data_IF_130003820165
#
_entry.id   IF_130003820165
#
_cell.length_a   1.000
_cell.length_b   1.000
_cell.length_c   1.000
_cell.angle_alpha   90.00
_cell.angle_beta   90.00
_cell.angle_gamma   90.00
#
_symmetry.space_group_name_H-M   'P 1'
#
loop_
_entity.id
_entity.type
_entity.pdbx_description
1 polymer ?
#
# COMPACT_ATOMS: atom_id res chain seq x y z
N UNK A 1 -15.07 -5.45 17.91
CA UNK A 1 -13.59 -5.30 17.07
C UNK A 1 -13.38 -3.60 16.64
N UNK A 2 -11.93 -3.53 17.39
CA UNK A 2 -11.31 -2.63 16.74
C UNK A 2 -10.90 -2.12 16.01
N UNK A 3 -11.10 -1.21 15.45
CA UNK A 3 -10.08 -0.43 13.79
C UNK A 3 -8.68 -0.05 14.25
N UNK A 4 -7.93 0.02 14.03
CA UNK A 4 -5.96 0.47 13.96
C UNK A 4 -5.97 1.26 12.36
N UNK A 5 -5.60 2.19 12.79
CA UNK A 5 -4.87 2.56 11.03
C UNK A 5 -3.25 2.49 10.89
N UNK A 6 -2.61 2.12 9.95
CA UNK A 6 -1.28 1.93 10.24
C UNK A 6 -0.95 3.28 8.47
N UNK A 7 0.18 3.94 8.81
CA UNK A 7 0.62 4.62 7.82
C UNK A 7 1.89 3.90 6.82
N UNK A 8 2.50 4.07 6.10
CA UNK A 8 3.73 3.29 5.72
C UNK A 8 4.52 2.98 6.35
N UNK A 9 4.58 1.74 5.25
CA UNK A 9 5.37 0.68 5.76
C UNK A 9 7.04 0.29 5.33
N UNK A 10 7.14 0.78 4.66
CA UNK A 10 8.33 0.44 3.40
C UNK A 10 8.84 -0.54 3.86
N UNK A 11 8.76 -1.95 3.68
CA UNK A 11 9.37 -2.69 4.37
C UNK A 11 10.12 -2.84 5.39
N UNK A 12 9.74 -2.50 6.47
CA UNK A 12 10.46 -1.93 7.61
C UNK A 12 9.78 -3.40 8.68
N UNK A 13 9.78 -4.83 8.14
CA UNK A 13 8.79 -6.00 9.19
C UNK A 13 9.45 -5.22 10.55
N UNK A 14 10.41 -4.83 11.07
CA UNK A 14 10.60 -4.80 12.22
C UNK A 14 9.97 -4.02 13.02
N UNK A 15 9.60 -2.78 12.62
CA UNK A 15 8.50 -1.50 12.97
C UNK A 15 7.20 -2.03 12.81
N UNK A 16 6.33 -2.64 11.94
CA UNK A 16 5.33 -3.61 11.67
C UNK A 16 5.02 -4.53 12.79
N UNK A 17 6.84 -5.37 13.31
CA UNK A 17 5.64 -6.03 14.06
C UNK A 17 6.30 -5.64 15.66
N UNK A 18 6.90 -4.56 15.83
CA UNK A 18 6.61 -3.49 17.28
C UNK A 18 5.35 -2.66 17.27
N UNK A 19 4.78 -2.09 16.46
CA UNK A 19 3.52 -1.39 16.10
C UNK A 19 2.55 -2.33 16.90
N UNK A 20 2.42 -3.60 16.02
CA UNK A 20 0.85 -4.27 16.56
C UNK A 20 1.21 -5.05 17.50
N UNK A 21 2.49 -5.50 18.39
CA UNK A 21 2.86 -5.19 19.29
C UNK A 21 2.65 -4.91 20.71
N UNK A 22 2.93 -3.83 20.50
CA UNK A 22 2.55 -2.08 21.46
C UNK A 22 1.31 -1.58 21.37
N UNK A 23 0.63 -2.05 20.48
CA UNK A 23 -0.71 -1.65 19.94
C UNK A 23 -1.68 -3.30 20.73
N UNK A 24 -1.11 -4.16 21.16
CA UNK A 24 -1.63 -5.54 21.67
C UNK A 24 -3.07 -5.54 20.50
N UNK A 25 -2.23 -5.66 18.84
CA UNK A 25 -3.47 -5.77 18.01
C UNK A 25 -3.84 -7.48 18.08
N UNK A 26 -5.00 -7.95 17.79
CA UNK A 26 -5.56 -8.97 17.70
C UNK A 26 -5.55 -9.69 16.17
N UNK A 27 -4.71 -10.24 15.71
CA UNK A 27 -4.94 -10.58 14.45
C UNK A 27 -6.16 -11.24 13.94
N UNK A 28 -6.95 -11.89 14.54
CA UNK A 28 -8.25 -12.50 14.88
C UNK A 28 -9.43 -11.69 14.56
N UNK A 29 -9.38 -10.93 15.38
CA UNK A 29 -10.71 -9.99 16.27
C UNK A 29 -10.79 -8.17 15.39
N UNK A 30 -9.60 -7.79 15.26
CA UNK A 30 -9.13 -6.48 15.39
C UNK A 30 -9.46 -6.22 13.32
N UNK A 31 -9.74 -5.00 13.26
CA UNK A 31 -9.31 -4.67 12.02
C UNK A 31 -7.86 -3.60 11.41
N UNK A 32 -7.40 -3.71 10.66
CA UNK A 32 -6.14 -3.04 10.19
C UNK A 32 -6.39 -2.54 8.95
N UNK A 33 -6.11 -1.56 8.78
CA UNK A 33 -6.91 -0.24 7.86
C UNK A 33 -4.91 -0.22 7.51
N UNK A 34 -4.08 -0.51 6.44
CA UNK A 34 -2.74 0.15 5.89
C UNK A 34 -3.07 1.34 4.99
N UNK A 35 -2.70 2.19 5.59
CA UNK A 35 -3.02 3.70 4.12
C UNK A 35 -1.78 3.38 3.09
N UNK A 36 -1.16 2.06 3.12
CA UNK A 36 -0.30 1.50 1.38
C UNK A 36 0.77 1.99 1.72
N UNK A 37 1.91 2.00 0.90
CA UNK A 37 3.40 2.08 0.83
C UNK A 37 3.92 1.41 1.67
N UNK A 38 3.22 -0.36 1.54
CA UNK A 38 3.70 -1.32 2.22
C UNK A 38 5.24 -1.93 1.50
N UNK A 39 5.55 -1.65 0.19
CA UNK A 39 7.05 -1.85 -0.69
C UNK A 39 7.60 -0.85 -0.46
N UNK A 40 8.77 -1.36 -0.54
CA UNK A 40 10.26 -0.20 -1.10
C UNK A 40 10.85 0.39 0.27
N UNK A 41 12.03 1.12 -0.24
CA UNK A 41 12.43 1.71 1.33
C UNK A 41 13.44 0.70 2.13
N UNK A 42 12.98 -0.89 2.62
CA UNK A 42 13.65 -1.70 3.37
C UNK A 42 13.44 -3.17 2.20
N UNK A 43 14.50 -3.95 2.96
CA UNK A 43 14.29 -5.25 2.26
C UNK A 43 13.18 -6.47 2.85
N UNK A 44 12.52 -6.23 3.66
CA UNK A 44 12.11 -7.31 4.29
C UNK A 44 10.10 -6.53 3.75
N UNK A 45 10.45 -5.89 2.72
CA UNK A 45 8.24 -5.77 1.90
C UNK A 45 7.69 -7.13 1.72
N UNK A 46 8.85 -8.16 1.39
CA UNK A 46 8.30 -9.64 1.28
C UNK A 46 7.25 -9.92 2.67
N UNK A 47 7.87 -10.04 3.62
CA UNK A 47 8.11 -10.70 4.92
C UNK A 47 6.60 -9.86 5.84
N UNK A 48 6.74 -8.35 5.11
CA UNK A 48 5.54 -7.19 5.99
C UNK A 48 4.10 -7.91 4.93
N UNK A 49 4.68 -8.09 4.06
CA UNK A 49 2.91 -8.93 3.33
C UNK A 49 2.80 -9.92 3.50
N UNK A 50 3.77 -11.26 3.69
CA UNK A 50 3.21 -12.19 4.49
C UNK A 50 2.55 -12.50 6.17
N UNK A 51 3.20 -11.20 6.90
CA UNK A 51 2.58 -11.41 7.92
C UNK A 51 0.69 -10.49 7.72
N UNK A 52 0.77 -9.35 7.06
CA UNK A 52 -0.22 -8.92 7.20
C UNK A 52 -1.39 -9.98 6.53
N UNK A 53 -1.08 -10.96 5.28
CA UNK A 53 -2.12 -11.89 5.01
C UNK A 53 -2.42 -12.83 6.21
N UNK A 54 -1.79 -12.54 7.36
CA UNK A 54 -2.12 -13.43 8.35
C UNK A 54 -3.03 -12.76 9.21
N UNK A 55 -4.03 -11.41 9.08
CA UNK A 55 -4.65 -10.93 9.14
C UNK A 55 -5.67 -11.00 8.79
N UNK A 56 -6.85 -10.98 9.66
CA UNK A 56 -8.40 -12.03 8.93
C UNK A 56 -9.24 -10.49 8.54
N UNK A 57 -9.21 -9.48 8.70
CA UNK A 57 -9.88 -7.92 9.30
C UNK A 57 -8.87 -7.22 7.84
N UNK A 58 -7.83 -7.29 7.00
CA UNK A 58 -7.23 -6.57 6.50
C UNK A 58 -7.73 -5.83 5.27
N UNK A 59 -7.66 -4.93 5.62
CA UNK A 59 -7.75 -3.48 4.57
C UNK A 59 -6.39 -2.85 4.04
N UNK A 60 -6.38 -3.36 2.85
CA UNK A 60 -4.93 -2.21 1.89
C UNK A 60 -5.59 -1.29 1.06
N UNK A 61 -5.30 -0.12 1.45
CA UNK A 61 -5.75 1.01 0.31
C UNK A 61 -4.06 0.97 -0.04
N UNK A 62 -4.16 1.36 -1.49
CA UNK A 62 -3.34 1.50 -2.47
C UNK A 62 -2.22 2.51 -2.69
N UNK A 63 -0.76 2.65 -1.61
CA UNK A 63 0.13 3.45 -1.84
C UNK A 63 0.70 3.58 -3.44
N UNK A 64 1.65 4.55 -3.54
CA UNK A 64 1.88 4.57 -4.77
C UNK A 64 3.29 4.09 -5.12
N UNK A 65 3.81 3.48 -3.91
CA UNK A 65 5.21 2.24 -4.24
C UNK A 65 4.44 1.31 -4.15
N UNK A 66 2.88 0.91 -3.62
CA UNK A 66 2.23 -0.80 -4.23
C UNK A 66 1.93 -0.62 -5.54
N UNK A 67 1.33 0.33 -5.74
CA UNK A 67 1.37 0.62 -7.29
C UNK A 67 2.51 0.17 -8.58
N UNK A 68 3.65 0.83 -7.89
CA UNK A 68 4.65 0.62 -9.25
C UNK A 68 5.00 -1.28 -8.70
N UNK A 69 4.79 -1.89 -7.33
CA UNK A 69 5.01 -3.41 -7.34
C UNK A 69 3.87 -4.07 -8.24
N UNK A 70 2.97 -3.64 -8.44
CA UNK A 70 1.55 -4.34 -8.74
C UNK A 70 1.40 -4.28 -10.14
N UNK A 71 2.49 -3.33 -10.85
CA UNK A 71 2.83 -2.80 -12.09
C UNK A 71 4.21 -3.91 -12.64
N UNK A 72 5.25 -3.99 -11.38
CA UNK A 72 6.53 -5.26 -11.75
C UNK A 72 5.69 -6.42 -11.50
N UNK A 73 4.72 -6.85 -10.54
CA UNK A 73 4.21 -7.97 -11.12
C UNK A 73 3.44 -8.83 -11.87
N UNK A 74 2.97 -7.64 -13.41
CA UNK A 74 1.76 -7.70 -14.23
C UNK A 74 3.02 -7.58 -15.58
N UNK A 75 4.60 -7.08 -15.11
CA UNK A 75 4.86 -6.11 -16.35
C UNK A 75 4.05 -5.47 -17.05
N UNK A 76 2.73 -4.74 -16.64
CA UNK A 76 1.93 -3.43 -17.06
C UNK A 76 2.82 -2.21 -16.54
N UNK A 77 4.10 -1.87 -17.61
CA UNK A 77 4.59 -0.44 -17.75
C UNK A 77 3.93 0.22 -18.93
N UNK A 78 2.82 0.17 -19.47
CA UNK A 78 3.03 0.29 -21.33
C UNK A 78 2.46 1.48 -20.75
N UNK A 79 1.91 2.22 -20.16
CA UNK A 79 1.30 3.75 -19.81
C UNK A 79 2.27 4.51 -18.88
N UNK A 80 3.52 3.86 -18.67
CA UNK A 80 4.39 4.67 -17.49
C UNK A 80 5.96 4.19 -18.51
N UNK A 81 6.39 4.95 -19.67
CA UNK A 81 7.57 4.87 -20.42
C UNK A 81 8.38 4.23 -19.65
N UNK A 82 8.77 5.76 -18.42
CA UNK A 82 10.12 5.77 -17.92
C UNK A 82 9.78 4.83 -16.87
N UNK A 83 8.67 4.13 -16.11
CA UNK A 83 7.86 4.05 -14.41
C UNK A 83 8.67 3.07 -14.29
N UNK A 84 9.32 2.20 -14.14
CA UNK A 84 9.85 0.58 -13.90
C UNK A 84 11.71 1.11 -13.62
N UNK A 85 11.89 2.31 -14.36
CA UNK A 85 13.50 2.35 -14.23
C UNK A 85 13.38 3.91 -13.09
N UNK A 86 12.11 4.68 -13.32
CA UNK A 86 11.63 5.54 -11.91
C UNK A 86 11.60 4.72 -10.96
N UNK A 87 10.69 3.90 -10.69
CA UNK A 87 10.53 2.84 -9.96
C UNK A 87 11.83 2.31 -9.06
N UNK A 88 12.88 1.98 -9.88
CA UNK A 88 13.72 1.00 -9.05
C UNK A 88 14.94 2.16 -8.38
N UNK A 89 15.05 3.24 -8.68
CA UNK A 89 15.66 4.80 -8.58
C UNK A 89 14.99 5.16 -7.23
N UNK A 90 13.50 4.77 -6.75
CA UNK A 90 12.80 5.34 -5.87
C UNK A 90 13.03 4.20 -4.87
N UNK A 91 13.73 2.83 -4.94
CA UNK A 91 13.92 2.45 -3.93
C UNK A 91 13.07 0.90 -4.29
N UNK A 92 12.68 0.57 -5.13
CA UNK A 92 12.02 -0.43 -5.90
C UNK A 92 13.04 -1.51 -6.15
N UNK A 93 14.55 -0.90 -6.68
CA UNK A 93 15.50 -2.03 -6.32
C UNK A 93 15.73 -3.08 -5.07
N UNK A 94 15.15 -2.33 -4.23
CA UNK A 94 15.20 -3.48 -2.98
C UNK A 94 15.02 -4.25 -2.60
N UNK A 95 12.90 -3.70 -3.12
CA UNK A 95 12.23 -4.40 -3.60
C UNK A 95 12.33 -5.65 -4.50
N UNK A 96 12.86 -5.62 -5.26
CA UNK A 96 13.36 -6.29 -6.75
C UNK A 96 13.93 -7.34 -5.79
N UNK A 97 15.16 -7.11 -5.19
CA UNK A 97 15.75 -7.87 -4.68
C UNK A 97 15.75 -8.91 -4.08
N UNK A 98 15.05 -8.50 -3.21
CA UNK A 98 13.69 -8.79 -1.99
C UNK A 98 13.22 -10.04 -2.27
N UNK A 99 12.53 -10.28 -3.88
CA UNK A 99 11.79 -10.98 -4.32
C UNK A 99 13.07 -12.53 -5.07
N UNK A 100 14.35 -11.91 -5.30
CA UNK A 100 15.14 -13.18 -5.08
C UNK A 100 15.93 -13.70 -4.57
N UNK A 101 16.32 -15.46 -4.86
CA UNK A 101 16.62 -16.24 -3.50
C UNK A 101 18.03 -16.78 -4.54
N UNK A 102 19.15 -16.68 -4.29
CA UNK A 102 20.46 -17.47 -4.70
C UNK A 102 20.72 -16.77 -6.49
N UNK A 103 20.44 -15.41 -6.52
CA UNK A 103 20.15 -14.64 -8.41
C UNK A 103 18.66 -15.13 -8.92
N UNK A 104 18.28 -15.97 -8.47
CA UNK A 104 16.81 -16.33 -9.15
C UNK A 104 15.63 -15.78 -8.70
N UNK A 105 14.63 -15.35 -9.41
CA UNK A 105 13.36 -14.52 -8.96
C UNK A 105 12.78 -15.54 -8.33
N UNK A 106 11.87 -15.54 -6.98
CA UNK A 106 11.35 -16.70 -6.59
C UNK A 106 9.79 -16.33 -7.23
N UNK A 107 8.91 -16.60 -8.43
CA UNK A 107 8.18 -16.74 -9.06
C UNK A 107 6.85 -17.55 -8.31
N UNK A 108 7.26 -17.81 -7.39
CA UNK A 108 5.98 -18.76 -6.37
C UNK A 108 5.53 -17.47 -5.39
N UNK A 109 6.73 -16.74 -5.08
CA UNK A 109 6.36 -15.52 -3.95
C UNK A 109 5.87 -14.61 -4.76
N UNK A 110 6.26 -14.40 -5.90
CA UNK A 110 5.63 -13.04 -6.97
C UNK A 110 4.16 -13.61 -6.97
N UNK A 111 3.97 -14.54 -7.36
CA UNK A 111 2.41 -14.70 -7.97
C UNK A 111 1.97 -14.68 -6.63
N UNK A 112 2.40 -15.48 -5.45
CA UNK A 112 1.58 -15.28 -4.17
C UNK A 112 1.08 -13.53 -3.94
N UNK A 113 1.98 -12.92 -3.87
CA UNK A 113 2.11 -11.60 -3.35
C UNK A 113 1.10 -10.97 -4.69
N UNK A 114 1.41 -11.17 -5.89
CA UNK A 114 0.69 -10.86 -7.23
C UNK A 114 -1.18 -10.98 -6.65
N UNK A 115 -1.32 -12.07 -6.39
CA UNK A 115 -2.74 -12.61 -5.98
C UNK A 115 -3.25 -11.46 -4.79
N UNK A 116 -2.38 -11.46 -3.99
CA UNK A 116 -2.81 -10.83 -2.24
C UNK A 116 -2.85 -8.93 -2.70
N UNK A 117 -1.79 -8.31 -3.63
CA UNK A 117 -2.17 -7.59 -3.82
C UNK A 117 -3.21 -6.77 -4.64
N UNK A 118 -3.85 -7.56 -5.45
CA UNK A 118 -5.41 -7.59 -6.18
C UNK A 118 -6.24 -7.00 -5.18
N UNK A 119 -6.93 -6.85 -3.58
CA UNK A 119 -7.11 -6.91 -2.88
C UNK A 119 -7.56 -5.30 -2.63
N UNK A 120 -6.43 -4.84 -3.15
CA UNK A 120 -6.40 -3.39 -2.35
C UNK A 120 -6.71 -2.58 -3.41
N UNK A 121 -7.39 -1.70 -2.33
CA UNK A 121 -8.74 -0.69 -2.87
C UNK A 121 -7.52 1.37 -2.97
N UNK A 122 -8.40 1.73 -3.49
CA UNK A 122 -8.25 3.28 -4.00
C UNK A 122 -8.30 4.06 -2.36
N UNK A 123 -9.50 3.78 -2.38
CA UNK A 123 -9.88 3.82 -0.74
C UNK A 123 -11.19 3.59 -0.48
N UNK A 124 -11.15 3.64 1.23
CA UNK A 124 -12.32 2.62 2.30
C UNK A 124 -12.71 3.89 3.07
N UNK A 125 -13.63 3.64 2.91
CA UNK A 125 -15.01 4.32 3.72
C UNK A 125 -15.32 3.29 4.90
N UNK A 126 -15.35 3.30 6.20
CA UNK A 126 -15.83 2.27 7.03
C UNK A 126 -16.79 3.22 6.93
N UNK A 127 -17.89 2.10 8.89
CA UNK A 127 -19.10 2.13 8.54
C UNK A 127 -19.69 3.22 10.15
N UNK A 128 -18.20 4.27 10.37
CA UNK A 128 -18.80 5.64 10.95
C UNK A 128 -18.41 6.69 9.65
N UNK A 129 -18.31 6.10 8.53
CA UNK A 129 -18.21 7.54 7.51
C UNK A 129 -16.90 8.40 7.69
N UNK A 130 -15.61 7.13 7.89
CA UNK A 130 -14.55 7.68 7.46
C UNK A 130 -13.88 7.86 6.82
N UNK A 131 -13.44 8.58 5.64
CA UNK A 131 -13.02 8.37 4.68
C UNK A 131 -11.10 7.92 4.77
N UNK A 132 -10.59 6.70 4.67
CA UNK A 132 -9.29 6.61 4.25
C UNK A 132 -8.83 6.36 2.80
N UNK A 133 -7.75 7.39 2.45
CA UNK A 133 -7.20 7.56 1.37
C UNK A 133 -5.04 7.31 1.06
N UNK A 134 -4.40 6.93 0.80
CA UNK A 134 -3.04 7.07 0.89
C UNK A 134 -2.55 8.63 0.81
N UNK A 135 -2.70 9.05 -0.39
CA UNK A 135 -2.43 10.64 -0.43
C UNK A 135 -3.66 11.22 -0.36
N UNK A 136 -4.80 11.43 -1.18
CA UNK A 136 -6.12 12.46 -1.35
C UNK A 136 -6.83 12.43 -2.21
N UNK A 137 -7.43 13.33 -2.42
CA UNK A 137 -8.81 13.52 -3.21
C UNK A 137 -8.96 14.70 -3.89
N UNK A 138 -9.45 14.80 -5.03
CA UNK A 138 -9.93 16.19 -5.73
C UNK A 138 -11.48 16.56 -4.84
N UNK A 139 -11.41 17.70 -4.21
CA UNK A 139 -12.92 18.06 -3.61
C UNK A 139 -14.00 18.59 -4.03
N UNK A 140 -13.62 18.69 -5.25
CA UNK A 140 -14.79 19.35 -6.35
C UNK A 140 -15.62 18.00 -6.48
N UNK A 141 -15.06 16.92 -6.67
CA UNK A 141 -15.42 15.37 -6.77
C UNK A 141 -16.12 14.46 -5.81
N UNK A 142 -16.72 13.97 -5.83
CA UNK A 142 -17.41 12.71 -5.08
C UNK A 142 -15.69 11.67 -4.82
N UNK A 143 -16.16 11.11 -4.10
CA UNK A 143 -14.56 10.27 -3.71
C UNK A 143 -14.94 9.28 -4.50
N UNK A 144 -16.13 8.59 -4.99
CA UNK A 144 -15.30 7.66 -6.23
C UNK A 144 -15.81 7.91 -7.58
N UNK A 145 -15.92 9.63 -7.84
CA UNK A 145 -16.11 10.04 -9.13
C UNK A 145 -14.71 11.43 -9.26
N UNK A 146 -13.64 10.21 -8.99
CA UNK A 146 -12.53 11.31 -9.36
C UNK A 146 -11.81 10.98 -10.28
N UNK A 147 -11.35 12.30 -11.19
CA UNK A 147 -11.04 12.32 -12.04
C UNK A 147 -10.06 11.46 -12.92
N UNK A 148 -8.98 11.45 -11.81
CA UNK A 148 -8.30 10.44 -12.35
C UNK A 148 -7.92 9.26 -10.87
N UNK A 149 -7.17 7.87 -11.27
CA UNK A 149 -7.26 7.02 -9.78
C UNK A 149 -5.94 7.37 -9.08
N UNK A 150 -4.99 8.39 -9.95
CA UNK A 150 -3.83 8.54 -9.23
C UNK A 150 -4.00 9.74 -8.37
N UNK A 151 -4.87 10.94 -8.09
CA UNK A 151 -5.44 11.37 -7.08
C UNK A 151 -5.40 10.87 -5.60
N UNK A 152 -6.10 9.14 -5.66
CA UNK A 152 -5.91 8.34 -4.55
C UNK A 152 -4.84 8.23 -3.89
N UNK A 153 -3.81 7.65 -4.73
CA UNK A 153 -2.50 7.61 -4.11
C UNK A 153 -0.82 8.72 -4.28
N UNK A 154 -1.09 9.40 -5.54
CA UNK A 154 -0.31 10.43 -5.35
C UNK A 154 -0.79 11.83 -5.38
N UNK A 155 -2.38 12.12 -5.43
CA UNK A 155 -2.57 13.50 -5.25
C UNK A 155 -2.01 14.30 -4.07
N UNK A 156 -1.52 14.98 -3.70
CA UNK A 156 -0.94 16.20 -2.91
C UNK A 156 -1.89 17.49 -2.38
N UNK A 157 -2.95 17.89 -3.52
CA UNK A 157 -4.11 19.12 -3.36
C UNK A 157 -4.73 19.08 -2.04
N UNK A 158 -4.96 17.52 -1.73
CA UNK A 158 -5.93 17.63 -0.06
C UNK A 158 -5.31 18.68 1.16
N UNK A 159 -3.93 19.08 0.79
CA UNK A 159 -3.16 19.39 1.94
C UNK A 159 -3.30 21.05 1.92
N UNK A 160 -3.44 21.49 0.54
CA UNK A 160 -4.34 22.86 0.25
C UNK A 160 -5.19 23.43 0.34
N UNK A 161 -6.11 22.76 0.55
CA UNK A 161 -7.76 23.25 0.51
C UNK A 161 -7.41 23.97 2.69
N UNK A 162 -8.26 25.15 2.43
CA UNK A 162 -8.32 25.56 3.69
C UNK A 162 -9.79 24.76 4.66
N UNK A 163 -9.52 24.65 5.58
CA UNK A 163 -10.34 23.82 6.34
C UNK A 163 -11.51 24.36 6.88
N UNK A 164 -11.40 26.06 6.45
CA UNK A 164 -12.52 26.92 6.76
C UNK A 164 -13.77 26.79 5.63
N UNK A 165 -12.92 25.92 4.28
CA UNK A 165 -13.57 26.07 3.09
C UNK A 165 -15.01 24.44 3.04
N UNK A 166 -14.42 23.70 4.04
CA UNK A 166 -15.43 22.54 3.64
C UNK A 166 -16.13 22.03 4.73
#
# INVERSE_FOLDING_TARGET
MRTLCIGDIHGNYKALVEVLERSKFDMKKDRLISLGDIYDGHSKGPECVDLLMKIKNFVWVLGNHDEYVRRWFTGDWKKFPDGEARWLRKGGSITRDAYHKNGKLNKKLVKKHAEFIKQAVLYFIDEKNRLYVHAGIDWKYAVDKQPSEKNYYTGRDTWRVDATKL
#
